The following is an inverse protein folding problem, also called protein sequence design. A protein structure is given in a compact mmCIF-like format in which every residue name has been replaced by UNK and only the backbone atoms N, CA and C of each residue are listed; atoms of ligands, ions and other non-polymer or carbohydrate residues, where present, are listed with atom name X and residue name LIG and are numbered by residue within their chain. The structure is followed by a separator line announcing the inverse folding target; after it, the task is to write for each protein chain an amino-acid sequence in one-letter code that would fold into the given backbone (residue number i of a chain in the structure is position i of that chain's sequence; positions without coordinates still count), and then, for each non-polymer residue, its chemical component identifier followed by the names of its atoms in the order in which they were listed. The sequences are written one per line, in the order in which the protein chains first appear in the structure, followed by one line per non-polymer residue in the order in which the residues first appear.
data_IF_018024789448
#
_entry.id   IF_018024789448
#
_cell.length_a   1.000
_cell.length_b   1.000
_cell.length_c   1.000
_cell.angle_alpha   90.00
_cell.angle_beta   90.00
_cell.angle_gamma   90.00
#
_symmetry.space_group_name_H-M   'P 1'
#
loop_
_entity.id
_entity.type
_entity.pdbx_description
1 polymer ?
#
# COMPACT_ATOMS: atom_id res chain seq x y z
N UNK A 1 12.50 -1.61 -3.35
CA UNK A 1 11.62 -1.81 -4.08
C UNK A 1 11.98 -0.56 -5.02
N UNK A 2 12.36 -1.14 -6.28
CA UNK A 2 12.25 -0.07 -7.83
C UNK A 2 11.03 0.53 -7.54
N UNK A 3 10.60 1.53 -7.24
CA UNK A 3 9.18 2.46 -7.39
C UNK A 3 9.11 2.50 -8.85
N UNK A 4 9.52 1.62 -9.97
CA UNK A 4 8.41 1.76 -10.88
C UNK A 4 7.35 1.85 -11.44
N UNK A 5 6.13 2.08 -11.93
CA UNK A 5 4.96 2.27 -11.82
C UNK A 5 4.22 1.19 -12.36
N UNK A 6 4.74 -0.07 -12.92
CA UNK A 6 4.47 -1.21 -13.11
C UNK A 6 4.69 -2.02 -12.36
N UNK A 7 5.94 -1.88 -11.64
CA UNK A 7 5.87 -2.68 -10.39
C UNK A 7 5.53 -2.14 -9.18
N UNK A 8 4.88 -1.24 -9.10
CA UNK A 8 3.62 -0.97 -8.14
C UNK A 8 2.82 -1.39 -8.14
N UNK A 9 1.91 -1.79 -9.63
CA UNK A 9 0.79 -1.54 -9.56
C UNK A 9 0.58 -3.29 -9.83
N UNK A 10 2.07 -3.92 -10.23
CA UNK A 10 1.57 -5.55 -10.13
C UNK A 10 1.71 -6.14 -8.38
N UNK A 11 3.07 -5.30 -7.86
CA UNK A 11 3.36 -5.72 -6.56
C UNK A 11 1.51 -5.59 -5.71
N UNK A 12 1.01 -4.38 -5.80
CA UNK A 12 0.01 -4.27 -5.12
C UNK A 12 -1.43 -4.60 -5.19
N UNK A 13 -1.38 -4.97 -6.96
CA UNK A 13 -2.54 -5.88 -7.15
C UNK A 13 -2.51 -7.27 -7.10
N UNK A 14 -1.15 -7.97 -7.01
CA UNK A 14 -1.39 -8.94 -6.68
C UNK A 14 -1.67 -9.24 -4.97
N UNK A 15 -1.05 -8.48 -3.80
CA UNK A 15 -1.66 -8.42 -2.75
C UNK A 15 -2.97 -8.01 -2.93
N UNK A 16 -3.62 -7.15 -3.18
CA UNK A 16 -5.31 -6.99 -2.98
C UNK A 16 -5.91 -8.00 -3.72
N UNK A 17 -5.77 -8.62 -4.84
CA UNK A 17 -6.13 -10.49 -5.28
C UNK A 17 -6.17 -10.69 -4.23
N UNK A 18 -5.17 -11.44 -3.27
CA UNK A 18 -5.05 -12.20 -2.16
C UNK A 18 -6.53 -11.97 -1.36
N UNK A 19 -5.93 -10.93 -0.93
CA UNK A 19 -6.92 -10.70 0.13
C UNK A 19 -8.13 -10.15 0.05
N UNK A 20 -8.57 -10.29 -1.24
CA UNK A 20 -10.21 -9.79 -2.25
C UNK A 20 -10.79 -11.03 -2.35
N UNK A 21 -9.85 -12.41 -2.64
CA UNK A 21 -10.17 -13.73 -2.64
C UNK A 21 -10.70 -14.36 -1.05
N UNK A 22 -9.58 -14.14 -0.29
CA UNK A 22 -10.22 -14.69 1.01
C UNK A 22 -11.40 -13.81 1.63
N UNK A 23 -11.17 -12.44 1.69
CA UNK A 23 -13.10 -12.15 1.42
C UNK A 23 -14.24 -12.63 1.30
N UNK A 24 -13.65 -12.74 -0.27
CA UNK A 24 -15.12 -13.57 -0.95
C UNK A 24 -15.26 -14.96 -0.33
N UNK A 25 -14.12 -15.70 0.26
CA UNK A 25 -14.12 -17.43 1.29
C UNK A 25 -14.63 -17.13 2.31
N UNK A 26 -14.70 -15.57 2.98
CA UNK A 26 -14.77 -15.86 4.44
C UNK A 26 -16.62 -16.55 4.60
N UNK A 27 -16.24 -16.96 5.56
CA UNK A 27 -17.81 -17.62 6.34
C UNK A 27 -18.51 -16.95 7.37
N UNK A 28 -17.49 -15.69 7.92
CA UNK A 28 -17.74 -14.78 8.60
C UNK A 28 -18.19 -13.90 8.26
N UNK A 29 -19.02 -12.54 8.74
CA UNK A 29 -18.65 -11.00 8.37
C UNK A 29 -18.11 -10.53 8.95
N UNK A 30 -17.11 -11.11 10.10
CA UNK A 30 -15.78 -10.42 10.75
C UNK A 30 -14.33 -10.25 9.58
N UNK A 31 -14.61 -11.81 9.53
CA UNK A 31 -13.08 -12.32 8.47
C UNK A 31 -13.59 -11.97 7.50
N UNK A 32 -14.89 -11.46 7.00
CA UNK A 32 -14.75 -10.59 5.40
C UNK A 32 -14.59 -9.65 5.24
N UNK A 33 -14.68 -8.58 6.37
CA UNK A 33 -14.38 -7.22 6.79
C UNK A 33 -13.07 -7.30 7.22
N UNK A 34 -11.98 -8.05 7.75
CA UNK A 34 -10.81 -7.86 8.33
C UNK A 34 -9.85 -8.49 6.71
N UNK A 35 -10.39 -9.20 5.89
CA UNK A 35 -9.79 -9.14 4.72
C UNK A 35 -9.91 -8.47 3.98
N UNK A 36 -11.08 -7.54 3.43
CA UNK A 36 -11.50 -6.39 3.27
C UNK A 36 -10.49 -5.35 3.25
N UNK A 37 -10.44 -5.32 4.29
CA UNK A 37 -9.46 -4.12 4.92
C UNK A 37 -7.68 -3.98 4.99
N UNK A 38 -7.53 -5.60 4.71
CA UNK A 38 -6.05 -6.07 4.43
C UNK A 38 -6.54 -5.34 2.40
N UNK A 39 -7.15 -5.73 1.99
CA UNK A 39 -7.25 -5.77 0.22
C UNK A 39 -7.39 -4.01 0.28
N UNK A 40 -8.13 -3.37 0.78
CA UNK A 40 -7.63 -1.66 0.64
C UNK A 40 -6.72 -1.22 1.16
N UNK A 41 -6.43 -1.80 1.99
CA UNK A 41 -4.70 -1.29 2.87
C UNK A 41 -4.07 -1.16 1.40
N UNK A 42 -3.56 -2.49 0.40
CA UNK A 42 -2.79 -2.15 -0.98
C UNK A 42 -3.52 -1.48 -1.92
N UNK A 43 -5.02 -1.05 -2.01
CA UNK A 43 -5.50 -0.31 -3.49
C UNK A 43 -5.05 0.86 -2.56
N UNK A 44 -5.07 1.10 -1.75
CA UNK A 44 -4.19 2.73 -1.64
C UNK A 44 -2.98 2.74 -1.41
N UNK A 45 -2.35 1.96 -0.97
CA UNK A 45 -0.76 1.99 -1.23
C UNK A 45 -0.38 2.21 -2.42
N UNK A 46 -1.09 1.46 -4.01
CA UNK A 46 -1.05 1.45 -5.26
C UNK A 46 -1.22 2.83 -5.20
N UNK A 47 -2.40 3.53 -5.04
CA UNK A 47 -2.59 5.27 -5.53
C UNK A 47 -1.47 5.95 -5.00
N UNK A 48 -1.15 5.45 -3.47
CA UNK A 48 -0.04 6.85 -2.56
C UNK A 48 1.12 6.70 -3.36
N UNK A 49 1.96 5.36 -3.99
CA UNK A 49 2.79 5.69 -4.34
C UNK A 49 3.01 5.92 -6.12
N UNK A 50 2.02 5.29 -6.52
CA UNK A 50 1.83 5.79 -8.36
C UNK A 50 1.79 7.91 -7.98
N UNK A 51 0.91 8.15 -7.44
CA UNK A 51 1.08 9.70 -6.98
C UNK A 51 2.07 10.13 -6.62
N UNK A 52 2.71 9.83 -5.37
CA UNK A 52 4.10 10.28 -5.30
C UNK A 52 5.13 10.10 -6.56
N UNK A 53 5.33 9.30 -7.43
CA UNK A 53 6.35 8.93 -8.58
C UNK A 53 5.66 9.75 -9.12
N UNK A 54 4.50 9.90 -9.45
CA UNK A 54 4.59 11.26 -10.26
C UNK A 54 4.54 12.27 -10.13
N UNK A 55 4.45 13.17 -8.80
CA UNK A 55 4.83 14.09 -8.06
C UNK A 55 6.25 14.22 -7.78
N UNK A 56 6.87 13.07 -8.02
CA UNK A 56 8.41 13.60 -8.06
C UNK A 56 9.28 13.53 -9.39
N UNK A 57 8.02 12.72 -10.47
CA UNK A 57 8.77 12.86 -12.03
C UNK A 57 8.65 14.89 -12.92
N UNK A 58 7.37 15.07 -11.73
CA UNK A 58 6.79 16.45 -12.67
C UNK A 58 7.47 17.34 -12.02
N UNK A 59 7.60 17.43 -10.57
CA UNK A 59 7.60 18.27 -9.58
C UNK A 59 9.15 18.20 -8.90
N UNK A 60 9.52 17.10 -8.80
CA UNK A 60 10.61 16.70 -8.08
C UNK A 60 11.98 17.50 -7.85
N UNK A 61 12.21 18.49 -8.61
CA UNK A 61 13.91 19.77 -8.72
C UNK A 61 13.17 20.58 -8.07
N UNK A 62 11.72 20.91 -7.39
CA UNK A 62 11.10 22.45 -6.67
C UNK A 62 12.04 21.56 -5.02
N UNK A 63 12.63 22.48 -4.31
CA UNK A 63 13.44 21.73 -3.20
C UNK A 63 12.63 21.97 -2.02
N UNK A 64 11.31 22.45 -1.78
CA UNK A 64 10.57 22.79 -1.14
C UNK A 64 9.35 20.95 -1.39
N UNK A 65 9.13 20.88 -2.68
CA UNK A 65 8.49 19.60 -2.96
C UNK A 65 9.34 18.17 -2.50
N UNK A 66 10.77 18.65 -3.26
CA UNK A 66 11.38 17.16 -2.65
C UNK A 66 11.40 17.07 -0.91
N UNK A 67 11.42 17.77 -0.26
CA UNK A 67 11.14 17.22 1.36
C UNK A 67 10.31 16.73 1.68
N UNK A 68 9.16 17.27 1.10
CA UNK A 68 7.57 16.77 1.40
C UNK A 68 7.55 15.49 0.66
N UNK A 69 8.25 15.41 -0.45
CA UNK A 69 8.41 13.94 -1.57
C UNK A 69 9.10 12.95 -0.11
N UNK A 70 10.18 13.28 0.33
CA UNK A 70 10.81 12.24 1.10
C UNK A 70 10.09 12.11 2.77
N UNK A 71 9.54 13.01 3.06
CA UNK A 71 8.50 12.80 4.16
C UNK A 71 7.10 11.67 4.07
N UNK A 72 6.78 12.18 2.81
CA UNK A 72 5.68 11.34 2.24
C UNK A 72 6.34 9.69 1.79
N UNK A 73 7.39 9.43 1.41
CA UNK A 73 7.97 8.13 1.68
C UNK A 73 8.55 7.61 3.45
N UNK A 74 8.27 8.29 3.60
CA UNK A 74 8.68 7.82 5.39
C UNK A 74 7.74 7.06 5.79
N UNK A 75 6.32 8.24 5.39
CA UNK A 75 5.13 8.21 6.47
C UNK A 75 4.47 6.59 5.62
N UNK A 76 4.51 6.40 4.43
CA UNK A 76 3.89 5.51 3.33
C UNK A 76 4.85 3.92 4.23
N UNK A 77 6.77 4.15 4.36
CA UNK A 77 7.10 3.10 4.75
C UNK A 77 6.91 2.58 6.22
N UNK A 78 6.17 3.89 7.25
CA UNK A 78 5.66 3.44 8.21
C UNK A 78 3.97 2.73 8.49
N UNK A 79 3.46 3.19 7.36
CA UNK A 79 2.16 2.58 7.29
C UNK A 79 2.64 0.82 6.55
N UNK A 80 3.57 1.07 5.71
CA UNK A 80 3.68 -0.67 5.47
C UNK A 80 4.17 -1.22 6.80
N UNK A 81 4.96 -0.99 7.14
CA UNK A 81 5.88 -1.89 8.81
C UNK A 81 4.59 -2.05 10.06
N UNK A 82 3.74 -0.73 9.91
CA UNK A 82 2.25 -1.39 10.78
C UNK A 82 1.37 -2.52 10.24
N UNK A 83 1.18 -2.27 8.78
CA UNK A 83 0.51 -3.36 8.30
C UNK A 83 1.48 -5.07 8.46
N UNK A 84 2.40 -4.65 8.09
CA UNK A 84 3.33 -6.28 8.02
C UNK A 84 3.20 -6.71 9.58
N UNK A 85 3.23 -5.27 11.10
CA UNK A 85 3.07 -6.29 12.22
C UNK A 85 1.72 -6.79 12.33
N UNK A 86 0.56 -5.98 12.17
CA UNK A 86 -0.99 -6.28 12.12
C UNK A 86 -0.94 -7.83 11.47
N UNK A 87 -0.30 -7.75 10.43
CA UNK A 87 -0.39 -9.24 9.52
C UNK A 87 0.06 -10.44 10.53
N UNK A 88 1.33 -9.71 11.27
CA UNK A 88 2.21 -11.19 11.66
C UNK A 88 1.41 -11.69 13.18
N UNK A 89 0.47 -10.38 14.06
CA UNK A 89 -0.43 -10.75 14.99
C UNK A 89 -1.36 -11.84 14.71
N UNK A 90 -1.78 -11.25 13.30
CA UNK A 90 -2.90 -12.51 12.96
C UNK A 90 -2.38 -14.25 12.79
N UNK A 91 -1.00 -14.40 12.99
CA UNK A 91 -0.40 -15.51 12.60
C UNK A 91 0.07 -15.91 13.64
N UNK A 92 -0.26 -15.38 14.90
CA UNK A 92 0.28 -15.63 16.31
C UNK A 92 -0.55 -16.14 17.21
#
# INVERSE_FOLDING_TARGET
MKLEPSDIVATCSKHYTVWKEEALKAKSTEDMKKYLEKAFFWLELQNNLLVLWTVEKTMGKDEIIRERIEQAHLNINKKIVDYANNVLKDLE
#
